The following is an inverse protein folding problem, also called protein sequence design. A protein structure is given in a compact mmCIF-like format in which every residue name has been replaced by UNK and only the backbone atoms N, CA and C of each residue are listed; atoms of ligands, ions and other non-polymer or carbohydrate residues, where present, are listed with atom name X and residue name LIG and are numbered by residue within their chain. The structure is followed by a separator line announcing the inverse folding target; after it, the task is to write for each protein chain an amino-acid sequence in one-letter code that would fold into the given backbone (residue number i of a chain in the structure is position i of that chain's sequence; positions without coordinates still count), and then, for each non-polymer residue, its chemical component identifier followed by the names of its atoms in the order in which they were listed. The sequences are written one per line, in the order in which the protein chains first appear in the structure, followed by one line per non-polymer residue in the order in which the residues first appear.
data_IF_730912036536
#
_entry.id   IF_730912036536
#
_cell.length_a   1.000
_cell.length_b   1.000
_cell.length_c   1.000
_cell.angle_alpha   90.00
_cell.angle_beta   90.00
_cell.angle_gamma   90.00
#
_symmetry.space_group_name_H-M   'P 1'
#
loop_
_entity.id
_entity.type
_entity.pdbx_description
1 polymer ?
#
# COMPACT_ATOMS: atom_id res chain seq x y z
N UNK A 1 -43.55 18.40 49.19
CA UNK A 1 -42.96 17.52 49.18
C UNK A 1 -42.94 16.72 47.46
N UNK A 2 -44.04 16.32 47.45
CA UNK A 2 -44.82 15.43 46.48
C UNK A 2 -44.80 16.83 44.86
N UNK A 3 -45.20 17.68 44.75
CA UNK A 3 -44.55 18.27 43.35
C UNK A 3 -42.99 18.33 43.06
N UNK A 4 -42.29 18.15 44.10
CA UNK A 4 -40.85 18.65 43.77
C UNK A 4 -40.08 17.15 43.11
N UNK A 5 -40.80 16.14 43.59
CA UNK A 5 -40.65 14.64 43.04
C UNK A 5 -41.14 14.74 41.36
N UNK A 6 -41.92 15.17 41.01
CA UNK A 6 -42.66 15.01 39.56
C UNK A 6 -41.71 16.00 38.57
N UNK A 7 -41.23 17.06 39.46
CA UNK A 7 -40.01 18.38 38.32
C UNK A 7 -39.15 16.90 37.91
N UNK A 8 -38.78 17.05 38.85
CA UNK A 8 -37.05 16.28 38.74
C UNK A 8 -37.48 14.87 38.04
N UNK A 9 -38.36 14.15 38.23
CA UNK A 9 -38.68 13.14 37.35
C UNK A 9 -39.01 13.27 36.10
N UNK A 10 -39.61 14.64 35.93
CA UNK A 10 -39.75 14.92 33.93
C UNK A 10 -38.03 15.36 33.79
N UNK A 11 -37.80 15.83 34.05
CA UNK A 11 -36.39 16.35 33.49
C UNK A 11 -35.13 15.18 33.39
N UNK A 12 -35.46 14.56 34.07
CA UNK A 12 -34.37 12.98 34.02
C UNK A 12 -35.34 12.50 32.90
N UNK A 13 -36.69 12.48 32.76
CA UNK A 13 -36.76 11.73 31.49
C UNK A 13 -36.98 12.69 29.97
N UNK A 14 -37.15 13.69 30.05
CA UNK A 14 -36.53 14.34 29.00
C UNK A 14 -34.90 14.48 28.62
N UNK A 15 -34.48 14.45 29.28
CA UNK A 15 -32.57 13.69 29.22
C UNK A 15 -32.52 12.33 28.80
N UNK A 16 -33.18 11.47 29.50
CA UNK A 16 -32.82 10.51 28.74
C UNK A 16 -33.38 10.11 27.51
N UNK A 17 -34.53 10.32 26.77
CA UNK A 17 -34.93 10.66 25.50
C UNK A 17 -34.36 11.51 24.65
N UNK A 18 -33.53 12.76 25.16
CA UNK A 18 -32.42 12.95 24.47
C UNK A 18 -31.56 12.78 23.85
N UNK A 19 -30.97 11.76 25.22
CA UNK A 19 -29.61 10.90 24.91
C UNK A 19 -30.02 10.15 23.93
N UNK A 20 -31.07 9.46 23.88
CA UNK A 20 -32.13 8.43 22.87
C UNK A 20 -31.90 9.05 21.50
N UNK A 21 -31.91 9.84 21.56
CA UNK A 21 -33.02 10.79 19.86
C UNK A 21 -31.19 10.64 19.63
N UNK A 22 -30.22 11.38 20.41
CA UNK A 22 -28.87 12.30 19.88
C UNK A 22 -27.93 10.61 19.62
N UNK A 23 -28.30 9.69 20.31
CA UNK A 23 -27.10 8.37 19.63
C UNK A 23 -28.09 7.77 18.75
N UNK A 24 -29.17 7.64 18.48
CA UNK A 24 -30.05 7.26 17.47
C UNK A 24 -29.59 8.44 16.37
N UNK A 25 -29.55 9.19 16.46
CA UNK A 25 -29.63 10.23 15.16
C UNK A 25 -27.86 9.87 14.51
N UNK A 26 -27.19 9.60 15.54
CA UNK A 26 -26.08 9.34 15.38
C UNK A 26 -25.64 8.22 14.34
N UNK A 27 -26.59 7.13 15.05
CA UNK A 27 -26.41 6.12 14.34
C UNK A 27 -26.97 6.03 13.26
N UNK A 28 -28.17 6.69 12.81
CA UNK A 28 -28.94 7.38 11.34
C UNK A 28 -27.60 7.85 10.47
N UNK A 29 -26.89 8.60 11.06
CA UNK A 29 -25.90 9.72 10.08
C UNK A 29 -24.57 8.57 9.66
N UNK A 30 -24.46 7.38 10.21
CA UNK A 30 -23.21 6.80 9.96
C UNK A 30 -21.84 7.75 10.74
N UNK A 31 -21.04 6.97 11.34
CA UNK A 31 -19.69 7.61 11.16
C UNK A 31 -18.75 7.99 10.19
N UNK A 32 -18.47 9.26 10.44
CA UNK A 32 -17.78 9.92 8.93
C UNK A 32 -16.55 9.63 9.01
N UNK A 33 -15.45 9.34 7.51
CA UNK A 33 -13.98 8.61 7.45
C UNK A 33 -13.96 9.37 6.55
N UNK A 34 -12.51 10.45 5.89
CA UNK A 34 -11.98 10.95 5.32
C UNK A 34 -10.72 9.95 5.20
N UNK A 35 -10.89 9.70 3.78
CA UNK A 35 -9.32 9.17 3.11
C UNK A 35 -8.73 9.74 1.98
N UNK A 36 -8.05 10.39 2.48
CA UNK A 36 -6.84 11.89 1.45
C UNK A 36 -6.18 10.61 1.41
N UNK A 37 -5.72 10.61 -0.11
CA UNK A 37 -4.63 10.11 -0.97
C UNK A 37 -3.83 11.43 -1.44
N UNK A 38 -2.42 10.73 -1.27
CA UNK A 38 -1.44 11.52 -2.32
C UNK A 38 -1.46 11.57 -3.85
N UNK A 39 -2.30 10.60 -4.28
CA UNK A 39 -2.07 10.15 -5.90
C UNK A 39 -3.63 9.71 -6.10
N UNK A 40 -3.48 9.80 -7.88
CA UNK A 40 -5.13 10.01 -8.29
C UNK A 40 -5.43 7.94 -8.24
N UNK A 41 -6.71 8.13 -7.93
CA UNK A 41 -7.45 6.86 -8.80
C UNK A 41 -7.01 6.47 -10.32
N UNK A 42 -7.22 4.94 -9.87
CA UNK A 42 -6.52 4.16 -11.21
C UNK A 42 -4.89 3.82 -10.66
N UNK A 43 -4.21 4.50 -10.38
CA UNK A 43 -3.32 3.82 -9.39
C UNK A 43 -3.30 3.10 -8.82
N UNK A 44 -2.59 1.77 -8.96
CA UNK A 44 -3.60 0.62 -8.26
C UNK A 44 -2.44 0.85 -6.37
N UNK A 45 -1.70 0.78 -6.19
CA UNK A 45 -1.30 1.45 -5.10
C UNK A 45 -2.29 2.34 -4.10
N UNK A 46 -2.84 3.05 -4.44
CA UNK A 46 -3.90 4.12 -4.40
C UNK A 46 -5.13 3.83 -4.01
N UNK A 47 -5.30 2.95 -5.32
CA UNK A 47 -7.08 1.76 -5.44
C UNK A 47 -6.88 0.54 -4.09
N UNK A 48 -6.00 -0.28 -4.48
CA UNK A 48 -5.51 -1.10 -3.11
C UNK A 48 -5.57 -0.57 -1.56
N UNK A 49 -4.99 0.21 -1.71
CA UNK A 49 -5.36 1.08 -0.06
C UNK A 49 -6.56 1.36 0.31
N UNK A 50 -7.43 2.05 -0.59
CA UNK A 50 -8.84 2.05 -0.98
C UNK A 50 -9.49 1.12 -0.76
N UNK A 51 -9.01 -0.06 -1.19
CA UNK A 51 -9.70 -1.48 -1.18
C UNK A 51 -9.91 -1.63 0.11
N UNK A 52 -8.34 -1.77 0.80
CA UNK A 52 -7.89 -2.14 2.12
C UNK A 52 -9.00 -1.60 3.27
N UNK A 53 -8.74 0.07 3.19
CA UNK A 53 -9.24 0.48 4.00
C UNK A 53 -11.01 0.59 3.85
N UNK A 54 -11.77 0.36 2.86
CA UNK A 54 -13.32 0.29 2.69
C UNK A 54 -13.50 -1.30 3.85
N UNK A 55 -12.87 -1.98 3.24
CA UNK A 55 -12.70 -3.62 3.66
C UNK A 55 -12.86 -3.78 5.19
N UNK A 56 -11.45 -2.55 5.65
CA UNK A 56 -11.37 -3.07 7.30
C UNK A 56 -12.60 -2.04 7.79
N UNK A 57 -13.03 -0.93 7.59
CA UNK A 57 -14.09 0.09 7.91
C UNK A 57 -15.59 0.10 7.52
N UNK A 58 -15.87 -0.89 6.47
CA UNK A 58 -17.54 -1.88 6.23
C UNK A 58 -18.31 -0.75 5.98
N UNK A 59 -19.32 -1.70 5.76
CA UNK A 59 -20.13 -0.27 4.97
C UNK A 59 -21.04 0.30 6.06
N UNK A 60 -20.91 0.30 7.34
CA UNK A 60 -21.81 1.41 7.82
C UNK A 60 -20.81 2.50 8.33
N UNK A 61 -19.52 2.64 7.87
CA UNK A 61 -19.03 3.72 7.94
C UNK A 61 -19.11 4.55 6.51
N UNK A 62 -19.53 5.75 6.45
CA UNK A 62 -19.46 7.27 5.14
C UNK A 62 -18.13 7.13 4.94
N UNK A 63 -17.45 6.58 4.38
CA UNK A 63 -16.18 7.03 3.70
C UNK A 63 -15.93 7.78 2.47
N UNK A 64 -15.74 9.02 2.52
CA UNK A 64 -15.04 10.16 1.57
C UNK A 64 -14.41 9.81 1.05
N UNK A 65 -13.84 9.91 0.04
CA UNK A 65 -12.39 9.49 -0.71
C UNK A 65 -11.94 11.07 -1.87
N UNK A 66 -10.84 11.42 -1.10
CA UNK A 66 -10.55 12.54 -2.33
C UNK A 66 -8.91 12.27 -2.15
N UNK A 67 -8.15 12.75 -3.53
CA UNK A 67 -7.27 12.17 -4.29
C UNK A 67 -6.63 13.80 -4.85
N UNK A 68 -5.34 13.66 -4.23
CA UNK A 68 -4.39 15.01 -4.49
C UNK A 68 -3.30 15.02 -5.86
N UNK A 69 -3.50 13.97 -6.36
CA UNK A 69 -3.00 13.44 -8.04
C UNK A 69 -1.74 13.87 -7.87
N UNK A 70 -1.04 14.15 -6.90
CA UNK A 70 0.49 14.13 -7.01
C UNK A 70 1.69 13.90 -8.03
N UNK A 71 1.20 12.53 -8.18
CA UNK A 71 2.43 11.98 -9.18
C UNK A 71 2.17 12.80 -10.42
N UNK A 72 1.09 13.11 -10.95
CA UNK A 72 0.92 14.14 -12.16
C UNK A 72 1.18 15.41 -12.20
N UNK A 73 0.29 16.28 -11.04
CA UNK A 73 0.63 17.14 -10.87
C UNK A 73 1.46 18.09 -9.42
N UNK A 74 2.64 18.21 -9.34
CA UNK A 74 3.18 18.87 -8.18
C UNK A 74 3.87 19.92 -8.67
N UNK A 75 3.31 21.33 -7.73
CA UNK A 75 4.19 22.73 -7.47
C UNK A 75 3.11 23.50 -6.64
N UNK A 76 4.17 24.39 -6.06
CA UNK A 76 3.58 25.07 -5.34
C UNK A 76 2.43 25.65 -5.33
N UNK A 77 1.99 26.38 -6.75
CA UNK A 77 0.62 26.61 -6.83
C UNK A 77 -0.57 25.57 -6.85
N UNK A 78 -0.45 24.79 -7.50
CA UNK A 78 -0.94 23.82 -7.28
C UNK A 78 -1.51 23.23 -5.67
N UNK A 79 -0.63 23.06 -5.21
CA UNK A 79 -0.97 22.82 -3.67
C UNK A 79 -1.70 23.76 -2.95
N UNK A 80 -1.39 24.69 -3.31
CA UNK A 80 -1.85 25.91 -2.53
C UNK A 80 -3.59 25.60 -2.96
N UNK A 81 -3.87 25.47 -4.05
CA UNK A 81 -5.09 25.84 -4.73
C UNK A 81 -5.79 24.40 -4.30
N UNK A 82 -5.09 23.27 -4.48
CA UNK A 82 -5.92 21.98 -3.18
C UNK A 82 -6.02 22.43 -2.19
N UNK A 83 -5.52 22.84 -1.45
CA UNK A 83 -5.65 23.38 0.03
C UNK A 83 -6.84 24.13 0.12
N UNK A 84 -6.80 25.32 -0.77
CA UNK A 84 -8.27 26.05 -0.83
C UNK A 84 -9.90 25.25 -1.11
N UNK A 85 -9.19 24.39 -1.97
CA UNK A 85 -10.28 23.98 -2.40
C UNK A 85 -11.12 22.82 -1.31
N UNK A 86 -9.84 22.20 -0.78
CA UNK A 86 -10.00 21.32 0.58
C UNK A 86 -10.40 22.06 1.88
N UNK A 87 -10.60 23.33 1.87
CA UNK A 87 -10.88 24.33 2.72
C UNK A 87 -12.27 24.87 2.76
N UNK A 88 -12.47 24.81 1.02
CA UNK A 88 -14.52 25.32 0.70
C UNK A 88 -14.82 24.09 1.07
N UNK A 89 -14.87 22.76 0.37
CA UNK A 89 -15.23 21.32 0.30
C UNK A 89 -15.86 20.91 1.91
N UNK A 90 -14.33 21.23 2.85
CA UNK A 90 -14.73 20.70 4.36
C UNK A 90 -14.89 21.86 5.26
N UNK A 91 -15.48 22.80 5.07
CA UNK A 91 -15.45 24.10 6.08
C UNK A 91 -16.73 23.52 6.97
N UNK A 92 -17.38 22.76 6.36
CA UNK A 92 -18.80 22.36 7.54
C UNK A 92 -18.45 20.83 7.66
N UNK A 93 -17.92 20.40 7.20
CA UNK A 93 -17.24 18.66 7.86
C UNK A 93 -17.30 18.39 9.52
N UNK A 94 -17.45 17.11 9.32
CA UNK A 94 -17.65 16.35 10.58
C UNK A 94 -17.28 15.41 11.01
N UNK A 95 -15.68 14.91 9.97
CA UNK A 95 -14.80 13.89 10.11
C UNK A 95 -14.48 13.47 11.45
N UNK A 96 -14.53 11.96 12.22
CA UNK A 96 -14.19 11.83 12.89
C UNK A 96 -12.77 11.08 13.19
N UNK A 97 -12.22 10.57 11.81
CA UNK A 97 -11.05 10.36 11.46
C UNK A 97 -11.00 10.89 10.05
N UNK A 98 -9.48 10.78 10.07
CA UNK A 98 -8.41 10.76 8.40
C UNK A 98 -8.09 10.05 8.38
N UNK A 99 -7.89 9.45 7.55
CA UNK A 99 -7.01 8.67 7.03
C UNK A 99 -5.80 9.08 5.90
N UNK A 100 -4.61 9.36 6.20
CA UNK A 100 -4.03 10.30 4.90
C UNK A 100 -2.85 8.90 4.49
N UNK A 101 -2.93 8.39 3.32
CA UNK A 101 -1.98 8.06 1.87
C UNK A 101 -1.23 8.56 1.29
N UNK A 102 0.02 8.03 1.61
CA UNK A 102 1.08 8.29 1.09
C UNK A 102 2.15 9.74 1.75
N UNK A 103 3.15 10.54 1.00
CA UNK A 103 3.76 11.31 1.96
C UNK A 103 3.07 12.88 1.99
N UNK A 104 3.04 13.37 0.65
CA UNK A 104 2.15 14.49 0.46
C UNK A 104 0.43 14.90 0.40
N UNK A 105 0.09 13.89 1.01
CA UNK A 105 -1.54 14.22 1.64
C UNK A 105 -1.31 13.94 3.57
N UNK A 106 -0.04 13.80 3.77
CA UNK A 106 -0.02 13.22 5.21
C UNK A 106 0.84 15.03 5.33
N UNK A 107 1.48 15.84 4.89
CA UNK A 107 2.76 16.53 4.61
C UNK A 107 1.76 17.64 4.40
N UNK A 108 0.57 18.05 3.58
CA UNK A 108 -0.77 18.55 3.63
C UNK A 108 -1.24 19.03 5.18
N UNK A 109 -0.93 17.09 6.08
CA UNK A 109 -2.18 17.73 6.83
C UNK A 109 -1.28 18.17 8.17
N UNK A 110 -0.21 18.01 8.24
CA UNK A 110 0.93 18.09 9.02
C UNK A 110 1.05 19.72 9.22
N UNK A 111 1.35 20.21 8.26
CA UNK A 111 1.09 21.70 7.64
C UNK A 111 -0.16 22.55 8.30
N UNK A 112 -1.19 21.84 7.46
CA UNK A 112 -2.77 22.65 7.18
C UNK A 112 -3.52 21.55 7.98
N UNK A 113 -3.53 20.60 8.69
CA UNK A 113 -4.50 19.44 9.11
C UNK A 113 -5.37 20.35 10.09
N UNK A 114 -4.80 21.18 10.54
CA UNK A 114 -5.49 21.67 12.17
C UNK A 114 -6.32 23.42 11.40
N UNK A 115 -5.90 23.90 10.34
CA UNK A 115 -6.96 24.39 10.07
C UNK A 115 -7.99 23.77 9.08
N UNK A 116 -7.85 22.82 8.34
CA UNK A 116 -8.68 22.06 7.74
C UNK A 116 -9.84 21.58 8.64
N UNK A 117 -9.38 20.79 9.25
CA UNK A 117 -10.05 19.84 9.93
C UNK A 117 -9.90 19.63 11.47
N UNK A 118 -9.47 21.19 12.53
CA UNK A 118 -9.56 21.06 13.44
C UNK A 118 -8.37 20.16 14.34
N UNK A 119 -9.34 19.04 15.27
CA UNK A 119 -8.81 18.64 16.11
C UNK A 119 -8.79 16.99 15.94
N UNK A 120 -8.86 16.56 14.58
CA UNK A 120 -9.46 15.80 14.22
C UNK A 120 -8.57 14.62 13.97
N UNK A 121 -8.28 13.35 14.99
CA UNK A 121 -7.31 12.66 14.93
C UNK A 121 -6.94 11.77 13.20
N UNK A 122 -5.45 11.32 13.13
CA UNK A 122 -5.54 11.34 11.64
C UNK A 122 -4.73 10.01 11.75
N UNK A 123 -4.79 8.76 11.02
CA UNK A 123 -4.08 7.48 10.64
C UNK A 123 -3.40 7.48 9.66
N UNK A 124 -2.26 7.83 9.57
CA UNK A 124 -1.47 7.68 7.98
C UNK A 124 -1.15 6.22 7.40
N UNK A 125 -0.93 6.36 6.57
CA UNK A 125 -0.49 5.18 5.63
C UNK A 125 0.15 5.45 4.52
N UNK A 126 1.16 4.56 4.55
CA UNK A 126 1.83 4.33 2.74
C UNK A 126 2.90 5.47 3.49
N UNK A 127 3.77 5.79 4.37
CA UNK A 127 4.29 7.15 4.87
C UNK A 127 5.87 5.91 5.05
N UNK A 128 6.66 6.71 3.70
CA UNK A 128 7.93 6.63 3.37
C UNK A 128 8.45 7.42 4.69
N UNK A 129 9.93 7.08 5.45
CA UNK A 129 10.32 7.80 6.35
C UNK A 129 9.45 8.78 7.02
N UNK A 130 9.23 8.20 8.00
CA UNK A 130 8.12 8.97 9.08
C UNK A 130 9.24 9.86 10.13
N UNK A 131 9.06 11.08 10.44
CA UNK A 131 9.87 11.88 11.18
C UNK A 131 9.98 10.91 12.80
N UNK A 132 11.20 11.05 13.06
CA UNK A 132 11.68 9.93 14.25
C UNK A 132 11.01 10.56 15.75
N UNK A 133 10.20 11.78 15.75
CA UNK A 133 9.34 12.62 16.81
C UNK A 133 8.16 12.56 16.68
N UNK A 134 7.36 12.19 15.48
CA UNK A 134 6.31 11.95 14.77
C UNK A 134 5.17 12.38 15.91
N UNK A 135 5.68 11.14 16.51
CA UNK A 135 4.19 11.66 17.71
C UNK A 135 4.38 12.60 19.09
N UNK A 136 5.50 12.33 19.07
CA UNK A 136 5.98 13.35 20.52
C UNK A 136 5.74 15.26 19.77
N UNK A 137 5.60 15.22 18.62
CA UNK A 137 5.07 16.45 18.14
C UNK A 137 3.98 16.94 17.62
N UNK A 138 2.96 15.82 17.43
CA UNK A 138 2.17 15.32 17.34
C UNK A 138 1.27 14.29 17.49
N UNK A 139 0.47 14.98 18.73
CA UNK A 139 -0.39 13.82 19.97
C UNK A 139 -1.66 13.24 18.77
N UNK A 140 -2.64 13.85 17.85
CA UNK A 140 -3.31 13.69 17.31
C UNK A 140 -3.15 12.59 16.10
N UNK A 141 -1.81 11.88 15.82
CA UNK A 141 -1.48 11.04 14.94
C UNK A 141 -1.05 9.58 15.41
N UNK A 142 -1.62 8.64 14.64
CA UNK A 142 -0.99 7.14 14.77
C UNK A 142 -0.96 6.68 13.10
N UNK A 143 -0.68 5.77 13.29
CA UNK A 143 -0.45 5.40 11.69
C UNK A 143 0.52 3.80 11.32
N UNK A 144 0.48 3.39 9.85
CA UNK A 144 1.43 2.46 9.55
C UNK A 144 2.23 2.75 8.52
N UNK A 145 3.00 2.60 9.19
CA UNK A 145 4.43 2.82 8.01
C UNK A 145 4.69 1.48 7.08
N UNK A 146 4.86 2.48 5.37
CA UNK A 146 5.91 2.03 4.77
C UNK A 146 6.91 1.34 4.94
N UNK A 147 7.56 0.50 5.01
CA UNK A 147 8.86 -0.37 5.17
C UNK A 147 8.83 -1.22 3.85
N UNK A 148 10.08 -1.27 3.18
CA UNK A 148 10.61 -1.80 2.29
C UNK A 148 11.61 -2.97 2.64
N UNK A 149 11.70 -4.28 2.14
CA UNK A 149 12.92 -5.22 2.53
C UNK A 149 13.82 -5.46 1.92
N UNK A 150 14.67 -4.70 1.78
CA UNK A 150 15.74 -4.42 0.71
C UNK A 150 16.69 -5.76 1.13
N UNK A 151 16.91 -5.92 2.61
CA UNK A 151 17.43 -7.20 2.82
C UNK A 151 16.80 -8.32 2.33
N UNK A 152 15.92 -8.79 2.83
CA UNK A 152 15.33 -9.85 2.46
C UNK A 152 15.13 -10.00 1.04
N UNK A 153 14.28 -9.30 0.31
CA UNK A 153 14.83 -9.51 -1.47
C UNK A 153 16.52 -9.64 -1.71
N UNK A 154 17.87 -9.12 -1.32
CA UNK A 154 18.82 -9.45 -1.76
C UNK A 154 19.28 -10.66 -1.01
N UNK A 155 18.93 -11.36 -0.02
CA UNK A 155 19.25 -12.72 0.66
C UNK A 155 18.36 -13.62 -0.65
N UNK A 156 16.77 -13.22 -0.79
CA UNK A 156 16.16 -13.82 -1.75
C UNK A 156 16.86 -14.15 -3.06
N UNK A 157 16.88 -13.24 -3.69
CA UNK A 157 18.16 -13.19 -5.04
C UNK A 157 18.95 -14.02 -4.55
N UNK A 158 19.97 -13.95 -3.78
CA UNK A 158 20.86 -14.60 -3.49
C UNK A 158 20.94 -15.87 -3.17
N UNK A 159 19.96 -16.71 -2.73
CA UNK A 159 19.30 -18.12 -2.22
C UNK A 159 18.70 -18.17 -3.81
N UNK A 160 18.01 -17.80 -4.11
CA UNK A 160 17.47 -18.41 -5.64
C UNK A 160 18.22 -18.56 -6.56
N UNK A 161 19.65 -17.52 -7.08
CA UNK A 161 20.44 -17.57 -7.72
C UNK A 161 22.05 -17.59 -7.28
N UNK A 162 22.08 -18.44 -6.78
CA UNK A 162 24.14 -18.41 -6.19
C UNK A 162 24.82 -17.74 -7.69
N UNK A 163 24.53 -18.25 -8.70
CA UNK A 163 25.14 -17.97 -9.63
C UNK A 163 25.34 -16.49 -10.18
N UNK A 164 24.24 -15.64 -9.55
CA UNK A 164 24.35 -14.65 -10.50
C UNK A 164 25.34 -13.75 -9.31
N UNK A 165 26.14 -12.68 -10.14
CA UNK A 165 27.02 -11.80 -9.53
C UNK A 165 27.06 -10.23 -9.83
N UNK A 166 25.92 -9.87 -10.22
CA UNK A 166 26.24 -8.72 -11.04
C UNK A 166 24.66 -8.49 -10.60
N UNK A 167 24.56 -7.23 -9.84
CA UNK A 167 23.33 -6.77 -9.63
C UNK A 167 22.93 -5.40 -10.06
N UNK A 168 21.67 -5.34 -10.67
CA UNK A 168 21.23 -4.14 -11.50
C UNK A 168 20.24 -3.72 -10.35
N UNK A 169 20.00 -2.23 -10.11
CA UNK A 169 19.24 -1.83 -9.34
C UNK A 169 18.46 -1.06 -10.03
N UNK A 170 17.00 -0.62 -10.48
CA UNK A 170 16.52 0.37 -11.19
C UNK A 170 15.67 1.25 -10.33
N UNK A 171 15.66 2.34 -10.79
CA UNK A 171 14.72 3.87 -9.94
C UNK A 171 14.87 4.74 -10.62
N UNK A 172 14.00 5.65 -10.51
CA UNK A 172 14.07 7.09 -11.23
C UNK A 172 14.36 8.17 -10.21
N UNK A 173 14.52 9.24 -11.23
CA UNK A 173 14.87 10.93 -10.54
C UNK A 173 13.17 11.71 -9.78
N UNK A 174 12.54 10.76 -9.11
CA UNK A 174 11.33 11.08 -8.42
C UNK A 174 12.03 11.33 -6.81
N UNK A 175 11.03 12.38 -5.86
CA UNK A 175 11.62 12.22 -4.43
C UNK A 175 12.08 10.82 -3.62
N UNK A 176 10.63 10.01 -4.40
CA UNK A 176 10.81 8.91 -3.78
C UNK A 176 11.61 7.99 -4.59
N UNK A 177 12.20 7.72 -6.01
CA UNK A 177 13.02 7.29 -6.49
C UNK A 177 14.28 7.22 -5.23
N UNK A 178 14.25 8.51 -5.03
CA UNK A 178 15.97 9.18 -4.81
C UNK A 178 16.00 8.30 -3.14
N UNK A 179 15.26 8.40 -2.30
CA UNK A 179 15.16 8.15 -1.03
C UNK A 179 15.00 6.46 -0.81
N UNK A 180 14.53 5.86 -2.16
CA UNK A 180 14.32 4.39 -2.17
C UNK A 180 15.82 3.94 -2.56
N UNK A 181 16.61 4.60 -3.43
CA UNK A 181 18.46 4.69 -3.66
C UNK A 181 18.99 4.68 -2.51
N UNK A 182 19.41 5.24 -1.78
CA UNK A 182 19.85 5.37 -0.32
C UNK A 182 19.70 4.47 0.17
N UNK A 183 18.49 4.11 0.81
CA UNK A 183 17.78 3.03 1.76
C UNK A 183 18.57 1.41 0.77
N UNK A 184 18.27 1.42 -0.16
CA UNK A 184 19.16 0.39 -1.19
C UNK A 184 20.37 0.47 -0.97
N UNK A 185 21.54 1.09 -0.98
CA UNK A 185 22.43 1.52 -1.02
C UNK A 185 22.73 1.20 -0.06
N UNK A 186 22.58 1.60 1.47
CA UNK A 186 22.76 0.94 2.43
C UNK A 186 22.36 -0.41 2.64
N UNK A 187 21.54 -1.05 2.38
CA UNK A 187 21.11 -2.52 2.48
C UNK A 187 22.07 -3.24 1.73
N UNK A 188 22.66 -2.78 0.58
CA UNK A 188 23.02 -3.62 -0.31
C UNK A 188 24.93 -3.69 0.08
N UNK A 189 25.43 -2.74 1.08
CA UNK A 189 26.42 -3.08 1.77
C UNK A 189 26.78 -4.30 2.25
N UNK A 190 25.81 -5.05 2.90
CA UNK A 190 25.98 -6.25 3.42
C UNK A 190 26.19 -7.15 2.93
N UNK A 191 26.12 -7.32 1.52
CA UNK A 191 25.91 -8.22 0.26
C UNK A 191 27.31 -7.85 -0.49
N UNK A 192 28.16 -7.46 -0.41
CA UNK A 192 29.24 -7.10 -1.31
C UNK A 192 30.26 -8.36 -1.59
N UNK A 193 30.29 -9.53 -0.30
CA UNK A 193 30.70 -11.11 -0.81
C UNK A 193 30.35 -11.89 -1.88
N UNK A 194 28.72 -10.90 -2.15
CA UNK A 194 28.25 -12.13 -3.07
C UNK A 194 27.88 -11.35 -4.42
N UNK A 195 27.29 -10.13 -4.28
CA UNK A 195 27.17 -9.48 -5.12
C UNK A 195 28.57 -8.60 -5.82
N UNK A 196 29.40 -9.00 -6.57
CA UNK A 196 30.64 -8.36 -7.01
C UNK A 196 30.45 -7.26 -7.91
N UNK A 197 29.47 -6.85 -8.62
CA UNK A 197 29.44 -5.35 -9.86
C UNK A 197 27.62 -5.47 -8.93
N UNK A 198 27.72 -4.28 -8.33
CA UNK A 198 26.44 -3.75 -8.45
C UNK A 198 26.06 -2.16 -9.40
N UNK A 199 25.21 -2.14 -9.34
CA UNK A 199 25.10 -0.76 -10.24
C UNK A 199 23.92 -0.22 -10.19
N UNK A 200 23.31 0.98 -9.45
CA UNK A 200 22.45 1.84 -9.84
C UNK A 200 21.96 2.32 -10.95
N UNK A 201 21.09 2.15 -11.71
CA UNK A 201 20.46 2.87 -12.88
C UNK A 201 19.40 3.37 -12.73
N UNK A 202 19.89 4.72 -12.50
CA UNK A 202 18.84 6.15 -12.38
C UNK A 202 19.09 7.53 -13.23
N UNK A 203 18.43 7.94 -13.35
CA UNK A 203 18.42 9.13 -14.38
C UNK A 203 18.98 8.63 -15.89
N UNK A 204 18.03 7.79 -16.29
CA UNK A 204 17.97 6.80 -17.52
C UNK A 204 16.63 7.72 -18.56
N UNK A 205 16.86 8.07 -19.80
CA UNK A 205 15.66 8.08 -20.68
C UNK A 205 15.00 6.40 -21.09
N UNK A 206 13.54 6.22 -20.66
CA UNK A 206 13.28 4.94 -21.05
C UNK A 206 13.68 4.04 -22.29
N UNK A 207 13.88 4.55 -23.18
CA UNK A 207 14.69 3.86 -24.46
C UNK A 207 16.49 3.64 -24.45
N UNK A 208 16.93 4.41 -23.38
CA UNK A 208 18.38 4.29 -23.09
C UNK A 208 18.17 2.95 -21.91
N UNK A 209 17.46 3.41 -20.93
CA UNK A 209 16.98 1.79 -20.13
C UNK A 209 16.84 0.45 -20.59
N UNK A 210 15.98 0.73 -21.46
CA UNK A 210 15.66 -0.85 -22.46
C UNK A 210 16.64 -1.03 -22.84
N UNK A 211 17.53 -0.63 -23.73
CA UNK A 211 18.50 -1.01 -24.39
C UNK A 211 19.89 -1.22 -23.54
N UNK A 212 19.94 -0.92 -22.29
CA UNK A 212 20.85 -1.07 -21.17
C UNK A 212 20.41 -2.81 -21.18
N UNK A 213 19.08 -2.55 -20.52
CA UNK A 213 18.42 -3.96 -19.94
C UNK A 213 18.97 -5.11 -21.03
N UNK A 214 18.45 -5.09 -22.34
CA UNK A 214 18.84 -5.83 -23.23
C UNK A 214 20.12 -6.25 -23.88
N UNK A 215 21.00 -5.61 -22.77
CA UNK A 215 22.33 -6.31 -23.00
C UNK A 215 22.85 -6.74 -21.50
N UNK A 216 22.33 -7.17 -20.80
CA UNK A 216 22.36 -7.65 -19.74
C UNK A 216 22.82 -9.47 -19.83
N UNK A 217 24.03 -9.57 -19.28
CA UNK A 217 24.27 -11.16 -19.40
C UNK A 217 23.41 -12.44 -18.35
N UNK A 218 23.76 -13.23 -18.58
CA UNK A 218 22.95 -14.38 -17.59
C UNK A 218 23.58 -14.20 -16.10
N UNK A 219 24.74 -13.80 -16.06
CA UNK A 219 24.98 -13.47 -14.60
C UNK A 219 24.30 -12.16 -14.06
N UNK A 220 23.49 -11.54 -14.73
CA UNK A 220 23.18 -10.31 -14.31
C UNK A 220 21.79 -10.73 -13.28
N UNK A 221 21.24 -10.10 -12.73
CA UNK A 221 19.81 -9.86 -11.90
C UNK A 221 19.65 -8.55 -11.62
N UNK A 222 18.18 -8.07 -12.05
CA UNK A 222 17.69 -7.25 -11.29
C UNK A 222 16.69 -7.26 -9.99
N UNK A 223 16.95 -6.02 -9.98
CA UNK A 223 15.69 -5.55 -8.53
C UNK A 223 15.25 -4.04 -9.45
N UNK A 224 14.07 -3.92 -9.59
CA UNK A 224 13.10 -3.47 -9.74
C UNK A 224 12.24 -2.21 -8.75
N UNK A 225 12.48 -1.26 -8.26
CA UNK A 225 11.90 -0.34 -7.43
C UNK A 225 10.24 -0.01 -7.79
N UNK A 226 10.90 1.37 -8.78
CA UNK A 226 9.78 2.24 -9.44
C UNK A 226 10.24 3.27 -10.45
N UNK A 227 9.58 3.42 -11.99
CA UNK A 227 10.41 3.90 -12.77
C UNK A 227 8.88 4.91 -13.20
N UNK A 228 8.61 6.32 -12.79
CA UNK A 228 7.31 6.58 -13.05
C UNK A 228 7.67 7.92 -13.70
N UNK A 229 8.82 8.67 -13.54
CA UNK A 229 9.39 9.79 -14.33
C UNK A 229 10.65 9.09 -15.43
N UNK A 230 11.30 9.52 -16.35
CA UNK A 230 12.21 9.90 -17.00
C UNK A 230 12.97 11.37 -16.64
N UNK A 231 14.21 10.67 -17.03
CA UNK A 231 15.45 12.21 -17.17
C UNK A 231 14.47 13.08 -17.49
N UNK A 232 13.48 13.54 -18.48
CA UNK A 232 13.22 14.44 -19.68
C UNK A 232 11.46 14.51 -19.25
N UNK A 233 11.33 14.52 -17.94
CA UNK A 233 9.99 13.77 -17.14
C UNK A 233 8.85 13.49 -17.86
N UNK A 234 9.30 12.69 -18.55
CA UNK A 234 7.93 11.94 -18.90
C UNK A 234 7.56 11.19 -18.08
N UNK A 235 6.34 11.23 -17.70
CA UNK A 235 5.43 10.22 -17.19
C UNK A 235 5.14 8.78 -17.56
N UNK A 236 5.28 7.74 -16.61
CA UNK A 236 4.59 6.51 -17.45
C UNK A 236 4.21 5.69 -16.55
N UNK A 237 2.76 4.85 -16.56
CA UNK A 237 1.93 4.55 -15.56
C UNK A 237 2.78 3.30 -15.16
N UNK A 238 2.57 2.47 -13.64
CA UNK A 238 3.15 1.49 -13.33
C UNK A 238 3.51 0.80 -13.72
N UNK A 239 2.45 0.03 -14.62
CA UNK A 239 1.85 -1.08 -15.08
C UNK A 239 2.51 -1.08 -16.75
N UNK A 240 2.17 -0.39 -17.41
CA UNK A 240 3.26 -0.31 -18.60
C UNK A 240 4.45 0.08 -18.40
N UNK A 241 5.13 0.69 -17.64
CA UNK A 241 6.77 0.95 -16.98
C UNK A 241 7.19 -0.70 -17.19
N UNK A 242 6.65 -1.27 -15.76
CA UNK A 242 7.09 -2.33 -15.48
C UNK A 242 6.66 -3.54 -16.80
N UNK A 243 6.11 -3.36 -17.75
CA UNK A 243 5.95 -4.39 -18.80
C UNK A 243 7.22 -3.57 -19.45
N UNK A 244 7.48 -2.80 -19.73
CA UNK A 244 8.69 -2.76 -20.84
C UNK A 244 9.53 -2.74 -20.39
N UNK A 245 9.90 -2.52 -18.96
CA UNK A 245 11.60 -2.58 -18.37
C UNK A 245 11.70 -4.53 -18.20
N UNK A 246 10.37 -5.42 -17.70
CA UNK A 246 10.54 -6.85 -18.09
C UNK A 246 10.20 -7.36 -19.01
N UNK A 247 10.07 -7.23 -20.12
CA UNK A 247 9.73 -7.01 -21.51
C UNK A 247 11.25 -7.13 -21.87
N UNK A 248 12.08 -5.94 -21.85
CA UNK A 248 13.22 -6.13 -22.78
C UNK A 248 14.13 -6.36 -21.68
N UNK A 249 14.40 -7.37 -20.34
CA UNK A 249 15.25 -8.01 -19.69
C UNK A 249 15.02 -9.60 -20.01
N UNK A 250 16.60 -9.50 -20.78
CA UNK A 250 16.67 -11.39 -20.18
C UNK A 250 16.67 -12.17 -19.08
N UNK A 251 16.87 -11.40 -18.10
CA UNK A 251 17.43 -11.77 -16.58
C UNK A 251 15.81 -11.65 -15.88
N UNK A 252 15.90 -12.69 -15.05
CA UNK A 252 15.07 -12.18 -13.91
C UNK A 252 14.91 -10.54 -13.55
N UNK A 253 13.69 -9.91 -13.53
CA UNK A 253 13.72 -8.80 -12.64
C UNK A 253 12.75 -8.96 -11.52
N UNK A 254 13.08 -8.70 -10.10
CA UNK A 254 12.64 -8.56 -9.00
C UNK A 254 11.82 -7.51 -8.74
N UNK A 255 10.77 -7.50 -7.91
CA UNK A 255 10.09 -6.18 -7.65
C UNK A 255 10.55 -5.75 -6.04
N UNK A 256 9.88 -4.57 -5.46
CA UNK A 256 9.65 -4.32 -3.96
C UNK A 256 8.03 -3.94 -3.76
N UNK A 257 7.40 -3.82 -4.77
CA UNK A 257 5.72 -3.46 -4.79
C UNK A 257 5.07 -4.85 -5.26
N UNK A 258 3.52 -4.68 -4.96
CA UNK A 258 3.02 -5.69 -5.74
C UNK A 258 2.36 -4.86 -6.38
N UNK A 259 2.31 -3.64 -6.55
CA UNK A 259 1.66 -3.20 -8.30
C UNK A 259 2.85 -3.45 -9.16
N UNK A 260 3.92 -4.21 -9.20
CA UNK A 260 4.41 -4.52 -10.39
C UNK A 260 4.52 -6.01 -10.58
N UNK A 261 3.73 -6.62 -9.75
CA UNK A 261 3.28 -8.45 -9.45
C UNK A 261 1.96 -8.29 -10.66
N UNK A 262 2.15 -9.44 -11.76
CA UNK A 262 1.33 -9.89 -12.65
C UNK A 262 1.71 -8.80 -14.15
N UNK A 263 2.53 -7.63 -13.94
CA UNK A 263 3.46 -7.30 -14.94
C UNK A 263 4.78 -7.51 -15.32
N UNK A 264 5.65 -8.59 -15.10
CA UNK A 264 6.61 -9.34 -15.87
C UNK A 264 7.70 -9.19 -14.71
N UNK A 265 7.66 -8.79 -13.59
CA UNK A 265 8.51 -9.07 -12.49
C UNK A 265 8.25 -11.02 -12.12
N UNK A 266 9.26 -11.27 -11.56
CA UNK A 266 9.58 -12.76 -11.19
C UNK A 266 8.79 -13.17 -9.52
N UNK A 267 9.08 -11.75 -8.83
CA UNK A 267 8.24 -11.60 -7.79
C UNK A 267 9.56 -10.84 -6.70
N UNK A 268 9.36 -10.96 -5.37
CA UNK A 268 9.99 -10.70 -3.99
C UNK A 268 9.25 -10.47 -3.12
N UNK A 269 10.11 -9.92 -1.35
CA UNK A 269 8.85 -9.75 -0.08
C UNK A 269 8.59 -8.41 -0.95
N UNK A 270 7.22 -8.27 -1.25
CA UNK A 270 6.84 -6.99 -1.54
C UNK A 270 5.96 -6.43 -0.93
N UNK A 271 6.07 -4.98 -0.65
CA UNK A 271 5.00 -4.22 0.39
C UNK A 271 3.93 -3.95 -0.43
N UNK A 272 2.68 -4.41 0.28
CA UNK A 272 1.07 -4.66 -0.13
C UNK A 272 0.61 -3.33 -0.18
N UNK A 273 -0.11 -2.54 -0.74
CA UNK A 273 -0.95 -1.32 -0.88
C UNK A 273 -2.39 -1.77 -0.29
N UNK A 274 -2.72 -3.00 -0.31
CA UNK A 274 -4.60 -3.47 0.16
C UNK A 274 -3.71 -3.84 1.74
N UNK A 275 -2.42 -4.40 1.97
CA UNK A 275 -2.30 -4.66 3.67
C UNK A 275 -2.43 -3.22 4.28
N UNK A 276 -1.52 -2.72 3.94
CA UNK A 276 -1.36 -0.91 4.35
C UNK A 276 -2.73 -0.17 4.91
N UNK A 277 -3.74 0.10 3.20
CA UNK A 277 -5.25 0.41 3.50
C UNK A 277 -6.02 -0.54 4.62
N UNK A 278 -5.89 -1.76 5.04
CA UNK A 278 -6.03 -2.50 5.45
C UNK A 278 -5.78 -2.62 7.06
N UNK A 279 -4.88 -2.75 7.26
CA UNK A 279 -4.18 -1.99 8.94
C UNK A 279 -5.02 -0.70 9.10
N UNK A 280 -4.46 0.56 8.45
CA UNK A 280 -5.11 1.86 8.31
C UNK A 280 -6.75 2.22 8.89
N UNK A 281 -7.03 1.03 7.95
CA UNK A 281 -8.99 1.26 8.29
C UNK A 281 -9.45 0.58 9.69
N UNK A 282 -8.52 -0.62 10.11
CA UNK A 282 -8.61 -0.63 11.55
C UNK A 282 -8.23 0.01 12.68
N UNK A 283 -6.78 0.10 12.27
CA UNK A 283 -6.70 1.70 12.99
C UNK A 283 -8.20 2.95 13.60
N UNK A 284 -8.38 2.96 12.28
CA UNK A 284 -9.26 4.10 12.01
C UNK A 284 -10.44 3.64 13.05
N UNK A 285 -11.20 2.20 12.82
CA UNK A 285 -11.83 1.85 13.56
C UNK A 285 -11.52 1.67 14.84
N UNK A 286 -10.65 1.34 15.22
CA UNK A 286 -10.36 1.41 17.27
C UNK A 286 -10.64 3.24 17.38
N UNK A 287 -10.27 3.87 17.01
CA UNK A 287 -10.67 5.52 17.10
C UNK A 287 -12.28 5.95 17.17
N UNK A 288 -13.04 5.38 15.76
CA UNK A 288 -14.07 5.92 16.13
C UNK A 288 -15.09 4.62 17.10
N UNK A 289 -14.71 3.66 18.08
CA UNK A 289 -14.79 2.60 18.80
C UNK A 289 -14.74 3.82 20.28
N UNK A 290 -13.91 5.06 20.05
CA UNK A 290 -13.98 5.19 21.24
C UNK A 290 -12.21 5.58 22.14
N UNK A 291 -11.51 4.31 21.08
CA UNK A 291 -9.99 4.08 21.86
C UNK A 291 -9.15 5.15 21.54
N UNK A 292 -8.47 5.82 22.75
CA UNK A 292 -7.63 7.09 22.67
C UNK A 292 -6.54 6.83 21.98
N UNK A 293 -6.32 7.99 21.25
CA UNK A 293 -4.95 7.80 19.99
C UNK A 293 -3.45 7.40 20.82
N UNK A 294 -3.17 7.71 21.90
CA UNK A 294 -2.06 7.32 22.79
C UNK A 294 -2.22 6.20 22.80
N UNK A 295 -3.29 5.22 22.77
CA UNK A 295 -2.94 3.91 23.11
C UNK A 295 -2.74 2.95 21.74
N UNK A 296 -2.83 3.65 20.61
CA UNK A 296 -2.65 3.44 19.54
C UNK A 296 -1.42 3.35 18.84
N UNK A 297 0.21 2.24 19.12
CA UNK A 297 1.04 2.87 18.64
C UNK A 297 0.58 2.56 16.96
N UNK A 298 2.31 3.21 16.35
CA UNK A 298 2.40 3.18 14.84
C UNK A 298 2.94 2.55 14.64
N UNK A 299 2.41 1.46 13.43
CA UNK A 299 2.75 0.05 12.98
C UNK A 299 3.84 -0.19 11.92
N UNK A 300 4.26 -1.12 12.09
CA UNK A 300 5.27 -1.74 10.91
C UNK A 300 4.33 -2.90 10.50
N UNK A 301 4.37 -2.99 9.15
CA UNK A 301 3.89 -4.17 8.55
C UNK A 301 4.98 -5.32 7.88
N UNK A 302 4.58 -6.62 8.00
CA UNK A 302 5.43 -7.26 7.41
C UNK A 302 5.02 -7.77 6.42
N UNK A 303 6.01 -7.53 5.15
CA UNK A 303 5.59 -7.61 3.81
C UNK A 303 5.48 -9.36 3.54
N UNK A 304 5.23 -9.86 2.70
CA UNK A 304 4.97 -11.10 2.14
C UNK A 304 5.58 -11.08 0.89
N UNK A 305 6.31 -12.45 0.69
CA UNK A 305 6.89 -13.06 -0.35
C UNK A 305 5.50 -13.42 -1.68
N UNK A 306 6.13 -12.96 -2.84
CA UNK A 306 4.76 -12.85 -4.10
C UNK A 306 5.21 -12.83 -4.80
N UNK A 307 5.24 -14.15 -6.09
CA UNK A 307 5.53 -13.97 -7.05
C UNK A 307 4.68 -14.90 -8.33
N UNK A 308 5.17 -14.63 -9.26
CA UNK A 308 4.50 -15.06 -10.64
C UNK A 308 4.82 -16.30 -11.07
N UNK A 309 4.17 -17.04 -11.21
CA UNK A 309 4.24 -18.61 -11.91
C UNK A 309 4.76 -18.85 -12.85
N UNK A 310 4.70 -17.45 -14.32
CA UNK A 310 4.59 -17.70 -15.25
C UNK A 310 6.15 -17.14 -15.71
N UNK A 311 6.73 -16.41 -14.49
CA UNK A 311 7.78 -15.77 -14.93
C UNK A 311 8.86 -16.46 -13.81
N UNK A 312 8.54 -17.15 -12.97
CA UNK A 312 8.89 -18.51 -12.23
C UNK A 312 9.46 -19.42 -13.47
N UNK A 313 8.48 -19.81 -14.37
CA UNK A 313 8.84 -20.64 -15.47
C UNK A 313 9.80 -20.43 -16.60
N UNK A 314 9.44 -19.20 -16.59
CA UNK A 314 10.11 -18.46 -18.13
C UNK A 314 11.84 -18.50 -17.61
N UNK A 315 12.27 -18.46 -16.40
CA UNK A 315 13.84 -18.48 -15.37
C UNK A 315 14.59 -19.05 -15.56
N UNK A 316 13.33 -20.53 -15.05
CA UNK A 316 13.60 -21.99 -14.78
C UNK A 316 13.72 -21.79 -12.57
N UNK A 317 12.99 -20.81 -12.55
CA UNK A 317 13.10 -21.20 -10.74
C UNK A 317 12.47 -21.94 -10.42
N UNK A 318 12.43 -23.09 -9.66
CA UNK A 318 11.73 -23.73 -8.99
C UNK A 318 11.10 -23.63 -7.90
N UNK A 319 9.70 -23.40 -7.72
CA UNK A 319 8.70 -23.24 -6.48
C UNK A 319 8.58 -24.09 -5.28
N UNK A 320 9.45 -24.92 -5.64
CA UNK A 320 10.04 -25.58 -4.11
C UNK A 320 11.10 -24.93 -3.43
N UNK A 321 11.78 -23.79 -3.68
CA UNK A 321 12.62 -23.43 -3.52
C UNK A 321 12.22 -21.56 -2.89
N UNK A 322 11.38 -21.62 -2.90
CA UNK A 322 10.48 -20.45 -2.65
C UNK A 322 10.15 -20.79 -0.97
N UNK A 323 10.40 -19.20 -0.38
CA UNK A 323 9.63 -19.47 1.06
C UNK A 323 8.86 -19.80 1.32
N UNK A 324 8.59 -20.66 2.64
CA UNK A 324 7.09 -20.89 3.07
C UNK A 324 5.99 -19.92 3.31
N UNK A 325 5.19 -20.20 3.22
CA UNK A 325 3.99 -19.05 2.44
C UNK A 325 3.54 -18.24 1.05
N UNK A 326 4.66 -18.33 0.63
CA UNK A 326 4.81 -17.52 -0.70
C UNK A 326 3.17 -17.69 -1.32
N UNK A 327 2.83 -16.25 -1.33
CA UNK A 327 2.09 -16.01 -2.61
C UNK A 327 2.21 -16.50 -4.00
N UNK A 328 1.82 -17.05 -4.88
CA UNK A 328 1.99 -17.40 -6.06
C UNK A 328 0.49 -16.88 -7.29
N UNK A 329 1.15 -16.38 -7.83
CA UNK A 329 -0.39 -15.89 -9.01
C UNK A 329 -0.06 -16.59 -9.77
N UNK A 330 -1.12 -16.51 -11.14
CA UNK A 330 -1.10 -17.18 -12.51
C UNK A 330 -0.33 -18.83 -12.43
N UNK A 331 -0.46 -19.19 -11.49
CA UNK A 331 -0.17 -20.94 -11.16
C UNK A 331 -1.39 -21.78 -12.14
N UNK A 332 -1.25 -22.54 -12.75
CA UNK A 332 -2.43 -22.95 -13.79
C UNK A 332 -3.14 -23.95 -12.56
N UNK A 333 -4.58 -23.61 -12.57
CA UNK A 333 -5.49 -24.99 -12.02
C UNK A 333 -5.21 -26.20 -12.03
N UNK A 334 -4.53 -27.05 -10.89
CA UNK A 334 -3.91 -28.27 -11.33
C UNK A 334 -5.45 -28.74 -11.77
N UNK A 335 -5.20 -29.87 -13.11
CA UNK A 335 -6.32 -30.74 -13.81
C UNK A 335 -7.35 -31.13 -12.98
N UNK A 336 -6.83 -31.81 -11.70
CA UNK A 336 -7.91 -32.34 -10.82
C UNK A 336 -8.94 -31.21 -9.61
N UNK A 337 -8.28 -30.16 -9.53
CA UNK A 337 -8.84 -29.06 -9.06
C UNK A 337 -10.03 -28.57 -9.88
N UNK A 338 -9.58 -28.48 -11.29
CA UNK A 338 -10.26 -27.48 -12.78
C UNK A 338 -11.89 -28.98 -12.41
N UNK A 339 -11.43 -30.38 -12.72
CA UNK A 339 -12.11 -31.34 -12.80
C UNK A 339 -13.10 -32.01 -11.52
N UNK A 340 -12.53 -31.37 -10.22
CA UNK A 340 -12.74 -32.26 -9.08
C UNK A 340 -14.51 -32.51 -9.29
N UNK A 341 -14.90 -32.01 -9.43
CA UNK A 341 -16.92 -32.18 -9.91
C UNK A 341 -16.43 -33.12 -10.88
N UNK A 342 -15.77 -33.19 -11.66
CA UNK A 342 -16.10 -34.62 -12.77
C UNK A 342 -15.75 -35.69 -11.83
N UNK A 343 -14.70 -35.59 -11.06
CA UNK A 343 -14.28 -36.92 -10.16
C UNK A 343 -14.85 -37.46 -9.64
N UNK A 344 -15.27 -36.12 -8.85
CA UNK A 344 -16.61 -36.75 -7.62
C UNK A 344 -17.74 -37.38 -8.43
N UNK A 345 -18.22 -36.92 -9.68
CA UNK A 345 -19.31 -37.23 -10.09
C UNK A 345 -18.81 -38.61 -10.80
N UNK A 346 -17.51 -39.28 -11.43
CA UNK A 346 -17.40 -40.40 -11.89
C UNK A 346 -16.84 -41.12 -10.99
N UNK A 347 -16.58 -40.83 -9.52
CA UNK A 347 -16.54 -41.78 -8.02
C UNK A 347 -18.11 -42.38 -7.83
N UNK A 348 -19.05 -41.20 -7.68
CA UNK A 348 -20.25 -41.69 -7.50
C UNK A 348 -21.00 -42.25 -8.27
N UNK A 349 -21.05 -42.20 -9.80
CA UNK A 349 -21.70 -42.95 -10.56
C UNK A 349 -20.87 -44.43 -10.75
N UNK A 350 -19.74 -44.65 -9.85
CA UNK A 350 -18.94 -45.98 -10.57
C UNK A 350 -19.40 -46.83 -8.82
N UNK A 351 -19.63 -46.11 -7.79
CA UNK A 351 -20.20 -46.72 -6.08
C UNK A 351 -21.37 -46.66 -6.15
N UNK A 352 -22.13 -46.07 -7.26
CA UNK A 352 -23.93 -46.74 -7.61
C UNK A 352 -24.29 -47.90 -8.37
N UNK A 353 -23.19 -48.20 -9.34
CA UNK A 353 -22.96 -49.28 -10.43
C UNK A 353 -22.33 -50.57 -9.63
N UNK A 354 -21.56 -50.32 -8.53
CA UNK A 354 -21.22 -51.73 -7.64
C UNK A 354 -21.85 -51.69 -6.69
N UNK A 355 -22.76 -51.16 -6.01
CA UNK A 355 -23.88 -51.19 -5.01
C UNK A 355 -25.23 -51.45 -5.65
#
# INVERSE_FOLDING_TARGET
MKRFFCLVGSIFLSLSLYAQTETSLTKVMGQQVLLLHSYHSGYQWTDDISRGGRHALGDQINLHVEYLDTKRHYDESYMELLRELLEYRFRKNNFQVIISADNNAFELLLEHGRELFGHTPIVFTGLNNPPDKLRQEHSTITGVVEQIDYRANLELIKTLHPERKRLVFITDVTPTGIGVREEFEQAAEAFGDHFTDIEVWQDLRMNELLRKLTSLDKNSVVLYSLFFRDNRDIFYEYDYGTRLITGSSPVPVYGLWDFNLGHGILGGKLTSGYQQGLAAGRLARRLLAGQHIDKIPIQKLQNEYMFDYSQLKRFGTETSKLPEGSVIINQPLSFFREHLRLFTGILVAILVLLG
#
